data_IF_537618810818
#
_entry.id   IF_537618810818
#
_cell.length_a   1.000
_cell.length_b   1.000
_cell.length_c   1.000
_cell.angle_alpha   90.00
_cell.angle_beta   90.00
_cell.angle_gamma   90.00
#
_symmetry.space_group_name_H-M   'P 1'
#
loop_
_entity.id
_entity.type
_entity.pdbx_description
1 polymer ?
#
# COMPACT_ATOMS: atom_id res chain seq x y z
N UNK A 1 23.36 -5.18 -0.38
CA UNK A 1 23.28 -6.82 0.03
C UNK A 1 22.59 -7.34 -1.18
N UNK A 2 22.67 -8.19 -2.12
CA UNK A 2 21.76 -8.50 -2.61
C UNK A 2 21.13 -9.88 -2.52
N UNK A 3 21.62 -10.27 -1.36
CA UNK A 3 21.20 -11.32 -0.63
C UNK A 3 19.72 -11.30 0.09
N UNK A 4 20.00 -10.47 0.87
CA UNK A 4 19.34 -9.48 1.62
C UNK A 4 17.92 -8.91 0.84
N UNK A 5 17.82 -8.34 -0.33
CA UNK A 5 16.86 -8.49 -0.95
C UNK A 5 15.81 -9.23 -1.28
N UNK A 6 16.25 -10.62 -1.65
CA UNK A 6 15.48 -12.08 -1.58
C UNK A 6 15.03 -12.58 -0.29
N UNK A 7 15.20 -11.86 0.32
CA UNK A 7 14.83 -12.35 1.94
C UNK A 7 13.17 -12.08 1.98
N UNK A 8 12.23 -12.53 2.23
CA UNK A 8 10.78 -11.69 2.58
C UNK A 8 10.60 -11.33 3.81
N UNK A 9 9.77 -10.29 4.01
CA UNK A 9 9.34 -9.83 5.34
C UNK A 9 8.09 -9.14 4.86
N UNK A 10 7.64 -9.12 6.02
CA UNK A 10 5.74 -8.63 5.90
C UNK A 10 5.87 -7.21 5.70
N UNK A 11 4.83 -6.62 4.36
CA UNK A 11 4.51 -5.78 3.32
C UNK A 11 4.48 -4.60 4.63
N UNK A 12 3.75 -4.49 5.44
CA UNK A 12 3.01 -3.59 6.65
C UNK A 12 2.49 -2.47 5.59
N UNK A 13 2.72 -0.91 6.07
CA UNK A 13 2.02 -0.13 5.44
C UNK A 13 2.21 0.04 4.01
N UNK A 14 3.57 -0.77 3.39
CA UNK A 14 3.69 -0.66 1.70
C UNK A 14 2.41 -1.19 1.01
N UNK A 15 1.70 -2.38 1.48
CA UNK A 15 0.77 -3.45 1.14
C UNK A 15 -0.51 -1.67 1.09
N UNK A 16 -0.68 -0.89 1.49
CA UNK A 16 -1.30 0.30 1.17
C UNK A 16 -1.85 0.51 0.10
N UNK A 17 -0.61 0.24 -0.93
CA UNK A 17 -0.73 0.63 -2.23
C UNK A 17 -1.27 -0.33 -3.07
N UNK A 18 -1.29 -1.67 -2.70
CA UNK A 18 -2.69 -2.71 -3.30
C UNK A 18 -3.64 -2.52 -2.88
N UNK A 19 -3.97 -2.37 -1.69
CA UNK A 19 -4.75 -2.58 -0.51
C UNK A 19 -6.26 -1.13 -1.56
N UNK A 20 -5.36 0.03 -1.65
CA UNK A 20 -6.06 1.43 -2.50
C UNK A 20 -6.06 0.86 -3.63
N UNK A 21 -5.83 0.09 -4.67
CA UNK A 21 -6.03 0.06 -6.02
C UNK A 21 -7.19 -0.79 -6.09
N UNK A 22 -7.06 -1.77 -4.90
CA UNK A 22 -7.95 -3.17 -4.60
C UNK A 22 -9.68 -2.29 -4.46
N UNK A 23 -9.48 -1.31 -3.04
CA UNK A 23 -10.26 -0.44 -3.06
C UNK A 23 -10.97 -0.07 -4.24
N UNK A 24 -10.33 0.47 -5.24
CA UNK A 24 -10.57 1.58 -6.25
C UNK A 24 -11.24 0.60 -6.94
N UNK A 25 -10.75 -0.61 -7.38
CA UNK A 25 -10.93 -1.40 -8.44
C UNK A 25 -12.87 -2.10 -7.64
N UNK A 26 -12.91 -2.59 -6.80
CA UNK A 26 -14.22 -3.08 -5.81
C UNK A 26 -14.83 -1.87 -6.18
N UNK A 27 -14.51 -0.79 -5.76
CA UNK A 27 -15.46 0.21 -6.04
C UNK A 27 -15.99 0.60 -4.03
N UNK A 28 -15.31 0.19 -3.51
CA UNK A 28 -15.14 0.30 -1.77
C UNK A 28 -14.56 1.74 -1.38
N UNK A 29 -13.83 2.17 -2.27
CA UNK A 29 -13.16 3.90 -2.85
C UNK A 29 -13.73 4.14 -3.86
N UNK A 30 -14.97 5.51 -3.44
CA UNK A 30 -15.57 5.74 -4.55
C UNK A 30 -14.68 6.77 -5.14
N UNK A 31 -13.98 7.76 -4.57
CA UNK A 31 -12.97 8.45 -5.50
C UNK A 31 -11.75 8.89 -4.43
N UNK A 32 -11.27 9.79 -5.03
CA UNK A 32 -9.87 10.74 -4.53
C UNK A 32 -10.12 11.38 -2.86
N UNK A 33 -10.99 11.62 -3.14
CA UNK A 33 -11.93 12.83 -2.15
C UNK A 33 -12.57 12.04 -1.10
N UNK A 34 -12.51 10.66 -0.99
CA UNK A 34 -13.24 9.72 0.00
C UNK A 34 -12.53 10.22 1.32
N UNK A 35 -13.54 9.98 2.35
CA UNK A 35 -13.09 10.09 3.68
C UNK A 35 -13.31 8.96 4.56
N UNK A 36 -12.61 8.18 5.34
CA UNK A 36 -12.45 7.78 6.03
C UNK A 36 -13.06 8.34 7.61
N UNK A 37 -14.03 8.09 8.26
CA UNK A 37 -14.30 8.73 9.66
C UNK A 37 -14.12 8.42 10.58
N UNK A 38 -13.01 8.89 11.47
CA UNK A 38 -12.82 8.62 12.91
C UNK A 38 -14.30 8.48 13.91
N UNK A 39 -13.97 7.03 14.48
CA UNK A 39 -14.88 6.51 15.26
C UNK A 39 -14.98 7.21 16.64
N UNK A 40 -14.38 7.78 16.72
CA UNK A 40 -14.29 9.05 18.31
C UNK A 40 -13.64 7.99 19.47
N UNK A 41 -13.18 6.84 18.98
CA UNK A 41 -11.98 6.26 19.69
C UNK A 41 -10.79 6.59 19.62
N UNK A 42 -9.62 6.93 20.90
CA UNK A 42 -8.52 6.90 20.87
C UNK A 42 -7.30 5.77 19.80
N UNK A 43 -6.47 6.00 19.17
CA UNK A 43 -5.60 5.60 18.69
C UNK A 43 -4.64 5.72 19.12
N UNK A 44 -3.51 4.41 18.82
CA UNK A 44 -2.20 4.37 18.96
C UNK A 44 -1.34 5.99 18.43
N UNK A 45 -1.57 6.38 17.65
CA UNK A 45 -0.83 7.46 16.88
C UNK A 45 -2.41 8.43 16.76
N UNK A 46 -2.06 9.89 17.06
CA UNK A 46 -2.96 11.16 17.52
C UNK A 46 -3.69 11.36 16.01
N UNK A 47 -2.47 11.24 15.28
CA UNK A 47 -2.68 11.78 13.70
C UNK A 47 -4.38 11.41 13.22
N UNK A 48 -4.39 9.54 13.60
CA UNK A 48 -5.57 9.04 12.82
C UNK A 48 -6.72 9.70 14.05
N UNK A 49 -6.67 9.94 15.20
CA UNK A 49 -7.83 10.80 15.91
C UNK A 49 -8.66 11.84 15.13
N UNK A 50 -8.92 11.44 13.99
CA UNK A 50 -9.93 12.51 13.11
C UNK A 50 -9.73 12.07 11.45
N UNK A 51 -11.28 12.73 11.32
CA UNK A 51 -11.24 12.14 9.24
C UNK A 51 -10.50 12.36 8.73
N UNK A 52 -10.00 11.45 8.08
CA UNK A 52 -9.18 11.19 6.98
C UNK A 52 -9.17 10.89 5.71
N UNK A 53 -9.10 11.94 4.79
CA UNK A 53 -9.17 12.03 3.26
C UNK A 53 -7.91 11.22 3.00
N UNK A 54 -8.00 10.26 1.60
CA UNK A 54 -7.94 9.41 1.43
C UNK A 54 -6.21 9.26 1.24
N UNK A 55 -5.92 10.37 0.42
CA UNK A 55 -4.26 10.37 0.47
C UNK A 55 -3.72 10.71 2.15
N UNK A 56 -4.09 11.68 2.87
CA UNK A 56 -3.94 11.44 4.24
C UNK A 56 -3.80 10.66 5.00
N UNK A 57 -5.37 9.63 5.22
CA UNK A 57 -4.96 8.00 5.85
C UNK A 57 -3.43 7.31 4.83
N UNK A 58 -3.18 7.23 3.72
CA UNK A 58 -2.49 6.73 3.24
C UNK A 58 -1.02 7.11 3.43
N UNK A 59 -0.94 8.91 3.45
CA UNK A 59 0.39 9.15 3.78
C UNK A 59 0.86 9.15 5.36
N UNK A 60 0.02 9.35 6.51
CA UNK A 60 0.10 8.80 7.86
C UNK A 60 -0.09 7.53 7.96
N UNK A 61 -0.38 6.60 7.53
CA UNK A 61 -0.29 5.01 7.46
C UNK A 61 -1.50 5.06 8.47
N UNK A 62 -2.36 5.52 8.25
CA UNK A 62 -3.74 4.87 8.60
C UNK A 62 -4.17 3.63 8.94
N UNK A 63 -3.64 2.83 10.32
CA UNK A 63 -3.80 1.68 10.21
C UNK A 63 -5.29 1.12 10.29
N UNK A 64 -6.11 1.99 11.15
CA UNK A 64 -7.42 1.67 11.36
C UNK A 64 -8.26 1.74 10.23
N UNK A 65 -7.80 3.22 9.36
CA UNK A 65 -8.84 2.85 8.13
C UNK A 65 -8.37 1.65 6.83
N UNK A 66 -7.40 1.39 7.06
CA UNK A 66 -6.91 0.73 5.89
C UNK A 66 -7.48 -0.57 6.52
N UNK A 67 -7.40 -1.38 7.50
CA UNK A 67 -8.20 -2.00 8.32
C UNK A 67 -9.80 -2.24 8.10
N UNK A 68 -10.20 -1.06 8.14
CA UNK A 68 -11.57 -0.95 7.70
C UNK A 68 -12.34 -1.40 6.64
N UNK A 69 -11.05 -0.34 5.43
CA UNK A 69 -10.86 -0.61 3.84
C UNK A 69 -11.16 -2.09 3.65
N UNK A 70 -10.37 -2.79 4.22
CA UNK A 70 -10.08 -4.45 4.07
C UNK A 70 -10.78 -5.25 3.95
N UNK A 71 -11.92 -4.87 5.27
CA UNK A 71 -13.19 -5.91 5.64
C UNK A 71 -13.96 -5.05 5.09
N UNK A 72 -14.26 -4.09 4.21
CA UNK A 72 -15.46 -3.76 3.50
C UNK A 72 -14.82 -4.20 1.79
N UNK A 73 -13.71 -4.76 1.55
CA UNK A 73 -13.73 -5.62 0.21
C UNK A 73 -13.43 -6.66 0.67
N UNK A 74 -13.33 -7.63 1.66
CA UNK A 74 -14.12 -8.69 2.14
C UNK A 74 -13.00 -9.35 1.24
N UNK A 75 -12.75 -11.12 1.75
CA UNK A 75 -11.91 -11.97 1.78
C UNK A 75 -12.13 -12.70 -0.04
N UNK A 76 -12.92 -12.76 -0.46
CA UNK A 76 -12.79 -12.81 -1.74
C UNK A 76 -12.56 -12.20 -2.76
N UNK A 77 -12.80 -10.84 -2.24
CA UNK A 77 -12.23 -9.86 -3.90
C UNK A 77 -10.44 -9.68 -3.40
N UNK A 78 -10.46 -9.24 -2.14
CA UNK A 78 -9.36 -9.27 -2.06
C UNK A 78 -8.14 -10.20 -2.05
N UNK A 79 -8.71 -11.64 -2.38
CA UNK A 79 -8.02 -12.55 -2.52
C UNK A 79 -7.32 -12.39 -4.35
N UNK A 80 -8.42 -12.50 -4.44
CA UNK A 80 -9.19 -12.18 -6.43
C UNK A 80 -8.28 -11.36 -7.11
N UNK A 81 -7.84 -10.52 -6.40
CA UNK A 81 -7.23 -9.27 -6.98
C UNK A 81 -5.57 -9.06 -6.60
N UNK A 82 -5.03 -9.71 -5.05
CA UNK A 82 -4.01 -10.28 -5.42
C UNK A 82 -3.14 -10.97 -5.86
N UNK A 83 -4.17 -12.31 -6.54
CA UNK A 83 -3.34 -12.73 -7.10
C UNK A 83 -3.54 -12.25 -9.04
N UNK A 84 -3.94 -11.15 -9.03
CA UNK A 84 -4.11 -10.21 -10.45
C UNK A 84 -2.63 -9.26 -10.25
N UNK A 85 -2.53 -8.51 -9.07
CA UNK A 85 -1.91 -7.83 -8.94
C UNK A 85 -0.28 -8.70 -8.75
N UNK A 86 -0.25 -9.94 -8.28
CA UNK A 86 0.81 -11.18 -8.19
C UNK A 86 2.11 -9.71 -6.99
N UNK A 87 1.20 -9.19 -5.96
CA UNK A 87 1.92 -8.56 -4.78
C UNK A 87 2.77 -8.88 -3.82
N UNK A 88 3.92 -9.85 -4.08
CA UNK A 88 4.33 -10.68 -3.03
C UNK A 88 3.84 -12.33 -2.88
N UNK A 89 4.28 -12.85 -1.75
CA UNK A 89 3.35 -13.83 -1.34
C UNK A 89 2.68 -13.59 0.16
N UNK A 90 1.71 -13.24 -0.35
CA UNK A 90 -0.01 -13.23 0.64
C UNK A 90 -0.57 -14.39 0.74
N UNK A 91 -0.31 -14.36 2.31
CA UNK A 91 -1.59 -15.47 3.32
C UNK A 91 -2.44 -14.98 3.96
N UNK A 92 -3.68 -14.58 3.17
CA UNK A 92 -5.01 -14.68 3.14
C UNK A 92 -5.83 -15.34 3.82
N UNK A 93 -6.25 -15.43 4.84
CA UNK A 93 -7.53 -16.19 5.52
C UNK A 93 -8.73 -15.34 5.71
N UNK A 94 -10.22 -15.79 5.63
CA UNK A 94 -11.19 -14.93 6.25
C UNK A 94 -11.50 -14.07 7.24
N UNK A 95 -10.65 -14.72 7.75
CA UNK A 95 -10.85 -13.73 9.38
C UNK A 95 -8.98 -13.01 9.72
N UNK A 96 -8.20 -13.03 8.97
CA UNK A 96 -7.32 -12.24 8.88
C UNK A 96 -7.36 -11.28 7.54
N UNK A 97 -8.24 -10.84 7.15
CA UNK A 97 -8.43 -10.13 6.15
C UNK A 97 -8.20 -8.63 6.08
N UNK A 98 -8.22 -7.93 7.63
CA UNK A 98 -7.52 -6.75 7.75
C UNK A 98 -6.54 -6.68 8.52
N UNK A 99 -5.91 -7.82 8.80
CA UNK A 99 -4.51 -8.16 9.19
C UNK A 99 -3.27 -8.74 8.90
N UNK A 100 -3.38 -9.33 7.57
CA UNK A 100 -2.40 -11.04 6.61
C UNK A 100 -1.32 -9.54 6.50
N UNK A 101 -0.91 -8.53 5.96
CA UNK A 101 0.06 -7.92 5.71
C UNK A 101 0.62 -6.99 7.19
N UNK A 102 0.33 -7.19 7.89
CA UNK A 102 0.94 -6.29 9.54
C UNK A 102 0.91 -8.01 10.35
N UNK A 103 0.49 -8.63 10.16
CA UNK A 103 1.02 -9.85 10.88
C UNK A 103 1.13 -11.40 10.43
N UNK A 104 1.58 -12.59 10.48
CA UNK A 104 1.44 -13.42 10.05
C UNK A 104 2.38 -13.99 9.21
N UNK A 105 1.85 -14.74 8.20
CA UNK A 105 3.16 -15.38 7.32
C UNK A 105 3.04 -14.65 5.86
N UNK A 106 2.89 -13.48 5.77
CA UNK A 106 2.55 -13.14 4.28
C UNK A 106 4.29 -12.09 3.95
N UNK A 107 4.59 -12.46 2.73
CA UNK A 107 5.88 -12.46 2.82
C UNK A 107 6.42 -11.17 1.28
N UNK A 108 6.92 -10.28 1.49
CA UNK A 108 7.10 -9.33 -0.06
C UNK A 108 9.00 -9.27 0.01
N UNK A 109 9.16 -9.73 -0.67
CA UNK A 109 11.11 -9.28 -0.87
C UNK A 109 10.96 -7.75 -1.55
N UNK A 110 12.32 -7.08 -2.00
CA UNK A 110 12.67 -5.58 -2.14
C UNK A 110 12.48 -5.51 -3.76
N UNK A 111 12.68 -7.08 -3.90
CA UNK A 111 12.69 -7.31 -5.14
C UNK A 111 11.26 -7.58 -6.01
N UNK A 112 10.05 -7.98 -5.58
CA UNK A 112 9.04 -8.19 -5.15
C UNK A 112 8.07 -6.49 -5.57
N UNK A 113 8.68 -6.00 -5.07
CA UNK A 113 8.31 -4.74 -4.19
C UNK A 113 8.86 -3.40 -5.57
N UNK A 114 10.29 -3.67 -6.50
CA UNK A 114 10.61 -2.65 -7.06
C UNK A 114 9.85 -3.23 -8.25
N UNK A 115 9.82 -4.97 -8.60
CA UNK A 115 8.95 -5.60 -9.63
C UNK A 115 7.19 -4.94 -9.76
N UNK A 116 6.86 -4.58 -8.22
CA UNK A 116 5.17 -4.19 -8.28
C UNK A 116 4.94 -2.71 -8.84
N UNK A 117 6.07 -1.97 -8.31
CA UNK A 117 6.26 -0.45 -9.05
C UNK A 117 6.73 -0.40 -9.99
N UNK A 118 7.27 -1.13 -11.09
CA UNK A 118 7.70 -1.09 -12.03
C UNK A 118 6.27 -1.20 -12.92
N UNK A 119 5.70 -2.63 -12.72
CA UNK A 119 4.68 -2.56 -13.46
C UNK A 119 3.65 -1.58 -12.99
N UNK A 120 3.46 -1.09 -11.92
CA UNK A 120 2.32 0.38 -12.04
C UNK A 120 3.13 1.09 -12.73
N UNK A 121 4.42 1.73 -12.71
CA UNK A 121 4.36 3.08 -13.32
C UNK A 121 4.10 2.93 -14.84
N UNK A 122 4.58 1.81 -15.36
CA UNK A 122 4.59 1.01 -17.24
C UNK A 122 2.74 1.18 -17.25
N UNK A 123 1.95 1.33 -16.54
CA UNK A 123 0.57 0.90 -16.28
C UNK A 123 0.44 -0.46 -16.91
N UNK A 124 1.07 -1.67 -16.42
CA UNK A 124 1.21 -3.21 -16.91
C UNK A 124 0.37 -4.00 -16.06
N UNK A 125 -0.13 -2.96 -14.54
CA UNK A 125 -0.87 -4.12 -14.05
C UNK A 125 -2.49 -4.16 -14.32
N UNK A 126 -3.21 -4.75 -14.26
CA UNK A 126 -4.70 -5.00 -14.30
C UNK A 126 -5.52 -4.36 -13.53
N UNK A 127 -5.35 -3.03 -14.04
CA UNK A 127 -6.04 -2.40 -12.72
C UNK A 127 -6.82 -0.82 -13.81
N UNK A 128 -7.39 -0.02 -13.69
CA UNK A 128 -8.21 0.88 -14.89
C UNK A 128 -7.20 1.98 -14.33
N UNK A 129 -7.07 2.55 -15.84
CA UNK A 129 -6.81 4.30 -16.26
C UNK A 129 -6.80 5.30 -14.60
N UNK A 130 -8.27 4.97 -14.20
CA UNK A 130 -9.08 6.20 -13.43
C UNK A 130 -7.96 5.20 -12.16
N UNK A 131 -7.83 4.62 -11.68
CA UNK A 131 -7.33 3.58 -10.46
C UNK A 131 -5.40 4.36 -10.21
N UNK A 132 -5.26 4.25 -11.72
CA UNK A 132 -3.64 4.59 -11.88
C UNK A 132 -3.76 5.73 -11.62
N UNK A 133 -4.36 6.82 -12.03
CA UNK A 133 -4.24 7.91 -12.11
C UNK A 133 -4.13 8.36 -10.92
N UNK A 134 -5.21 7.59 -9.98
CA UNK A 134 -5.69 8.32 -8.27
C UNK A 134 -4.71 7.82 -7.55
N UNK A 135 -4.33 6.84 -7.68
CA UNK A 135 -3.11 6.04 -6.83
C UNK A 135 -1.51 6.98 -7.05
N UNK A 136 -1.31 7.34 -8.30
CA UNK A 136 0.32 7.94 -8.78
C UNK A 136 -0.35 9.07 -8.07
N UNK A 137 -1.16 9.99 -7.95
CA UNK A 137 -1.56 11.15 -6.82
C UNK A 137 -1.30 11.10 -5.68
N UNK A 138 -1.51 10.18 -4.84
CA UNK A 138 -1.60 10.24 -3.83
C UNK A 138 -0.36 9.06 -3.43
N UNK A 139 0.63 8.48 -4.36
CA UNK A 139 1.99 8.32 -3.85
C UNK A 139 2.92 9.44 -3.76
N UNK A 140 2.35 10.46 -4.90
CA UNK A 140 2.96 11.54 -5.08
C UNK A 140 3.61 12.29 -3.78
N UNK A 141 5.20 12.03 -2.89
CA UNK A 141 5.50 12.95 -1.76
C UNK A 141 6.30 13.98 -1.77
N UNK A 142 6.72 14.41 -3.01
CA UNK A 142 7.31 15.56 -3.38
C UNK A 142 7.35 15.76 -4.93
N UNK A 143 7.29 16.83 -5.29
CA UNK A 143 7.51 17.12 -6.49
C UNK A 143 8.29 18.83 -6.90
N UNK A 144 9.21 18.93 -7.61
CA UNK A 144 10.39 20.12 -8.08
C UNK A 144 10.51 20.31 -9.08
N UNK A 145 10.95 21.07 -9.78
CA UNK A 145 11.20 21.13 -10.80
C UNK A 145 11.98 20.23 -12.16
N UNK A 146 13.35 20.01 -11.10
CA UNK A 146 14.36 18.77 -11.51
C UNK A 146 13.68 17.43 -11.17
N UNK A 147 12.84 16.78 -10.36
CA UNK A 147 12.42 15.57 -10.03
C UNK A 147 11.16 15.50 -9.62
N UNK A 148 10.35 14.28 -9.89
CA UNK A 148 9.24 14.05 -9.06
C UNK A 148 9.41 12.42 -7.77
N UNK A 149 9.53 12.49 -6.61
CA UNK A 149 9.25 11.49 -5.64
C UNK A 149 8.18 11.29 -5.25
N UNK A 150 8.24 9.76 -5.67
CA UNK A 150 6.80 9.26 -5.18
C UNK A 150 7.18 7.81 -4.08
N UNK A 151 6.08 7.47 -3.23
CA UNK A 151 6.55 6.27 -2.17
C UNK A 151 5.89 5.78 -0.87
N UNK A 152 5.76 4.90 -0.21
CA UNK A 152 5.45 4.36 0.59
C UNK A 152 6.29 3.97 2.06
N UNK A 153 6.07 4.52 2.97
CA UNK A 153 7.03 4.18 4.14
C UNK A 153 5.86 2.52 4.86
N UNK A 154 7.35 1.52 5.22
CA UNK A 154 6.22 0.27 6.23
C UNK A 154 6.89 0.25 7.28
N UNK A 155 6.84 -0.38 8.01
CA UNK A 155 7.02 -0.83 9.83
C UNK A 155 6.38 -1.74 10.07
N UNK A 156 6.98 -3.26 10.10
CA UNK A 156 6.64 -4.09 10.91
C UNK A 156 7.42 -4.58 12.25
N UNK A 157 7.01 -5.10 13.24
CA UNK A 157 7.94 -6.44 13.83
C UNK A 157 7.61 -7.71 13.79
N UNK A 158 8.53 -8.66 13.45
CA UNK A 158 8.82 -10.00 13.43
C UNK A 158 9.94 -10.53 13.77
N UNK A 159 9.27 -11.49 14.55
CA UNK A 159 10.51 -12.04 15.83
C UNK A 159 11.10 -11.23 16.49
N UNK A 160 10.96 -10.46 17.17
CA UNK A 160 11.77 -9.29 17.75
C UNK A 160 12.75 -8.48 17.16
N UNK A 161 12.65 -8.80 15.86
CA UNK A 161 13.07 -8.05 14.84
C UNK A 161 12.47 -6.74 13.87
N UNK A 162 12.96 -5.29 13.43
CA UNK A 162 11.93 -4.48 13.39
C UNK A 162 12.65 -4.40 11.77
N UNK A 163 11.89 -4.37 11.14
CA UNK A 163 11.45 -4.14 9.41
C UNK A 163 11.30 -2.87 8.81
N UNK A 164 11.48 -2.47 8.13
CA UNK A 164 11.66 -0.79 8.03
C UNK A 164 11.48 -0.89 6.31
N UNK A 165 10.33 -0.53 5.76
CA UNK A 165 10.62 -0.39 4.70
C UNK A 165 10.34 1.07 4.02
N UNK A 166 10.73 1.95 2.76
CA UNK A 166 10.90 2.56 1.98
C UNK A 166 10.92 2.10 1.04
N UNK A 167 9.61 1.83 0.00
CA UNK A 167 9.40 1.46 -1.63
C UNK A 167 8.82 2.64 -2.24
N UNK A 168 9.23 2.91 -3.34
CA UNK A 168 8.55 4.23 -4.39
C UNK A 168 9.67 4.16 -5.87
N UNK A 169 9.63 5.34 -6.14
CA UNK A 169 10.16 6.03 -7.55
C UNK A 169 10.81 7.04 -8.02
N UNK A 170 11.62 7.70 -8.15
CA UNK A 170 12.26 8.86 -8.65
C UNK A 170 11.94 9.10 -10.05
N UNK A 171 11.45 10.23 -10.65
CA UNK A 171 11.53 10.33 -11.75
C UNK A 171 12.35 11.63 -12.10
N UNK A 172 13.01 11.39 -12.97
CA UNK A 172 14.39 12.73 -12.76
C UNK A 172 14.52 12.63 -14.33
N UNK A 173 14.63 13.66 -15.51
CA UNK A 173 14.07 13.99 -16.79
C UNK A 173 13.59 13.00 -17.29
N UNK A 174 14.00 12.22 -18.54
CA UNK A 174 13.54 10.89 -19.25
C UNK A 174 14.00 9.47 -18.13
N UNK A 175 14.43 9.62 -17.01
CA UNK A 175 14.94 8.62 -16.41
C UNK A 175 13.83 8.39 -15.30
N UNK A 176 13.67 7.20 -14.61
CA UNK A 176 13.28 6.31 -13.35
C UNK A 176 13.87 5.76 -12.99
N UNK A 177 13.92 6.13 -10.76
CA UNK A 177 14.55 5.04 -10.70
C UNK A 177 13.88 4.50 -9.48
N UNK A 178 13.97 3.39 -8.98
CA UNK A 178 12.98 2.23 -8.08
C UNK A 178 13.62 1.84 -6.99
#
# INVERSE_FOLDING_TARGET
>A
DLDKAKIGYLPASTFKIANTMIGLETGKIVDENMVFKWDGVKKAVPIWEKDLVLKDAFQFSCVPCYRELARNIGFQDMNAYLAKLKFGNMQIKEHSVDMFWLAGESTITSFQQIDFLQRFYEKKLPISDRTHQIVKKILLLEEKESYKMSGKTGWAIQDEADNGWFVGYLETGENVYY
#
